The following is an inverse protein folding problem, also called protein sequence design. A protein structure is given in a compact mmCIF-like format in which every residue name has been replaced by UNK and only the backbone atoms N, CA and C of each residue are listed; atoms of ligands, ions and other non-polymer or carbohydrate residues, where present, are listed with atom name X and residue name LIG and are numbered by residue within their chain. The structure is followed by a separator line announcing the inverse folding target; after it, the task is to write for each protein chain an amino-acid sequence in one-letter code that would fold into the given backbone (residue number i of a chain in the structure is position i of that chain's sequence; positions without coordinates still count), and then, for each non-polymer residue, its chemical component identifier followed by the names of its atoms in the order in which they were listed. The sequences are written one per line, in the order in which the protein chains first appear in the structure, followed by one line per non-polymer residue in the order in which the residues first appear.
data_IF_814570039604
#
_entry.id   IF_814570039604
#
_cell.length_a   1.000
_cell.length_b   1.000
_cell.length_c   1.000
_cell.angle_alpha   90.00
_cell.angle_beta   90.00
_cell.angle_gamma   90.00
#
_symmetry.space_group_name_H-M   'P 1'
#
loop_
_entity.id
_entity.type
_entity.pdbx_description
1 polymer ?
#
# COMPACT_ATOMS: atom_id res chain seq x y z
N UNK A 1 7.47 -20.47 -18.25
CA UNK A 1 5.83 -20.20 -17.66
C UNK A 1 5.85 -18.92 -18.19
N UNK A 2 4.38 -18.97 -18.88
CA UNK A 2 4.03 -17.94 -20.35
C UNK A 2 3.16 -16.80 -19.10
N UNK A 3 3.32 -15.50 -19.83
CA UNK A 3 2.20 -14.03 -19.41
C UNK A 3 1.01 -15.10 -18.85
N UNK A 4 0.26 -14.86 -17.92
CA UNK A 4 -1.17 -14.83 -17.55
C UNK A 4 -1.58 -13.99 -17.89
N UNK A 5 -3.04 -14.28 -19.35
CA UNK A 5 -4.22 -13.49 -19.11
C UNK A 5 -4.81 -13.26 -18.32
N UNK A 6 -5.59 -12.31 -17.20
CA UNK A 6 -6.13 -11.90 -16.24
C UNK A 6 -7.74 -11.58 -17.07
N UNK A 7 -8.55 -11.54 -16.64
CA UNK A 7 -10.16 -11.80 -17.17
C UNK A 7 -10.66 -10.79 -15.96
N UNK A 8 -11.35 -9.58 -15.97
CA UNK A 8 -11.77 -9.38 -14.87
C UNK A 8 -13.27 -9.69 -14.74
N UNK A 9 -13.23 -10.39 -13.87
CA UNK A 9 -14.54 -11.45 -13.15
C UNK A 9 -15.69 -9.97 -12.60
N UNK A 10 -14.96 -9.15 -11.75
CA UNK A 10 -16.23 -8.00 -11.32
C UNK A 10 -14.89 -7.10 -10.79
N UNK A 11 -15.80 -5.88 -10.78
CA UNK A 11 -15.38 -4.64 -9.65
C UNK A 11 -16.07 -4.53 -8.92
N UNK A 12 -15.52 -4.60 -7.67
CA UNK A 12 -16.14 -4.51 -6.69
C UNK A 12 -16.59 -3.06 -5.75
N UNK A 13 -17.72 -2.94 -5.40
CA UNK A 13 -18.10 -1.13 -4.76
C UNK A 13 -17.41 -1.26 -3.48
N UNK A 14 -17.24 -2.12 -2.76
CA UNK A 14 -16.63 -2.00 -1.33
C UNK A 14 -15.34 -0.49 -1.80
N UNK A 15 -15.75 0.07 0.18
CA UNK A 15 -15.09 1.15 0.24
C UNK A 15 -13.36 0.59 0.21
N UNK A 16 -13.15 -0.78 0.68
CA UNK A 16 -12.04 -1.21 0.52
C UNK A 16 -11.38 -1.11 -0.49
N UNK A 17 -12.20 -2.01 -1.68
CA UNK A 17 -11.52 -1.84 -3.17
C UNK A 17 -11.67 -0.19 -3.90
N UNK A 18 -12.36 0.41 -3.32
CA UNK A 18 -12.37 1.81 -3.68
C UNK A 18 -10.79 2.64 -3.52
N UNK A 19 -10.68 2.52 -2.11
CA UNK A 19 -9.22 2.74 -1.68
C UNK A 19 -8.25 2.55 -2.33
N UNK A 20 -8.01 0.98 -2.97
CA UNK A 20 -6.65 0.51 -3.89
C UNK A 20 -7.31 0.99 -5.32
N UNK A 21 -8.19 1.41 -5.68
CA UNK A 21 -8.62 2.06 -7.02
C UNK A 21 -7.73 3.35 -7.30
N UNK A 22 -7.84 4.09 -6.08
CA UNK A 22 -7.98 5.91 -6.15
C UNK A 22 -6.32 5.60 -5.40
N UNK A 23 -6.09 4.87 -5.01
CA UNK A 23 -4.29 4.61 -4.59
C UNK A 23 -3.26 4.45 -6.12
N UNK A 24 -3.88 3.72 -6.31
CA UNK A 24 -2.81 2.86 -7.31
C UNK A 24 -3.71 3.10 -8.71
N UNK A 25 -4.84 2.81 -9.19
CA UNK A 25 -5.07 2.79 -10.76
C UNK A 25 -5.58 3.83 -11.32
N UNK A 26 -5.88 5.18 -10.20
CA UNK A 26 -6.21 6.13 -10.52
C UNK A 26 -4.96 6.81 -10.59
N UNK A 27 -3.88 6.67 -9.53
CA UNK A 27 -2.79 7.28 -9.77
C UNK A 27 -1.56 6.84 -11.16
N UNK A 28 -2.06 6.21 -11.66
CA UNK A 28 -0.92 5.36 -12.51
C UNK A 28 -1.75 5.89 -13.88
N UNK A 29 -3.04 5.55 -13.56
CA UNK A 29 -3.40 5.56 -15.06
C UNK A 29 -3.67 7.61 -15.02
N UNK A 30 -3.30 8.62 -14.94
CA UNK A 30 -3.57 9.79 -14.50
C UNK A 30 -5.07 10.25 -14.82
N UNK A 31 -6.05 9.62 -14.09
CA UNK A 31 -7.38 9.65 -13.50
C UNK A 31 -7.75 10.18 -12.23
N UNK A 32 -8.47 11.34 -12.03
CA UNK A 32 -9.33 11.27 -10.56
C UNK A 32 -10.25 10.13 -10.31
N UNK A 33 -10.75 9.57 -10.99
CA UNK A 33 -11.46 8.83 -10.61
C UNK A 33 -12.67 7.71 -11.74
N UNK A 34 -13.22 7.00 -11.56
CA UNK A 34 -13.59 5.75 -12.90
C UNK A 34 -15.21 6.03 -12.02
N UNK A 35 -16.07 5.86 -13.39
CA UNK A 35 -17.36 5.72 -13.25
C UNK A 35 -17.82 4.98 -13.18
N UNK A 36 -17.70 3.96 -14.62
CA UNK A 36 -17.45 3.06 -15.07
C UNK A 36 -17.32 1.46 -14.69
N UNK A 37 -17.75 0.55 -14.55
CA UNK A 37 -16.60 -0.44 -14.35
C UNK A 37 -15.58 -0.84 -15.70
N UNK A 38 -16.51 -0.74 -16.79
CA UNK A 38 -15.22 -0.99 -18.15
C UNK A 38 -14.39 0.15 -17.94
N UNK A 39 -14.36 0.90 -17.56
CA UNK A 39 -13.36 2.00 -17.73
C UNK A 39 -11.93 1.55 -16.54
N UNK A 40 -12.73 0.97 -15.15
CA UNK A 40 -11.76 -0.02 -14.53
C UNK A 40 -11.06 -1.16 -14.76
N UNK A 41 -11.44 -1.64 -15.39
CA UNK A 41 -10.90 -3.24 -16.22
C UNK A 41 -9.90 -2.61 -17.50
N UNK A 42 -10.41 -1.63 -17.83
CA UNK A 42 -9.19 -1.06 -18.46
C UNK A 42 -7.85 -0.34 -18.34
N UNK A 43 -8.23 0.22 -17.38
CA UNK A 43 -6.82 0.96 -16.58
C UNK A 43 -6.25 -0.12 -15.47
N UNK A 44 -6.79 -1.17 -15.25
CA UNK A 44 -6.31 -2.35 -14.65
C UNK A 44 -5.54 -3.38 -15.69
N UNK A 45 -6.20 -3.34 -16.76
CA UNK A 45 -5.37 -4.46 -17.51
C UNK A 45 -3.94 -3.25 -18.67
N UNK A 46 -4.52 -1.89 -18.39
CA UNK A 46 -3.10 -1.24 -18.79
C UNK A 46 -2.16 -0.93 -17.84
N UNK A 47 -2.50 -0.55 -16.31
CA UNK A 47 -1.27 -1.03 -15.55
C UNK A 47 -0.65 -2.04 -15.24
N UNK A 48 -0.87 -3.36 -15.80
CA UNK A 48 -0.86 -4.90 -15.69
C UNK A 48 0.61 -4.79 -16.55
N UNK A 49 0.18 -3.97 -18.02
CA UNK A 49 1.24 -4.27 -18.96
C UNK A 49 2.13 -3.48 -18.57
N UNK A 50 1.88 -2.15 -18.18
CA UNK A 50 2.62 -0.96 -17.82
C UNK A 50 4.01 -1.57 -16.71
N UNK A 51 3.38 -3.01 -15.81
CA UNK A 51 4.39 -3.44 -14.83
C UNK A 51 4.85 -4.62 -15.63
N UNK A 52 4.47 -5.15 -16.41
CA UNK A 52 5.43 -5.77 -17.22
C UNK A 52 6.77 -5.57 -17.98
N UNK A 53 5.89 -4.38 -18.50
CA UNK A 53 7.29 -3.84 -19.44
C UNK A 53 8.10 -3.28 -18.22
N UNK A 54 7.85 -2.87 -17.14
CA UNK A 54 8.58 -2.02 -15.89
C UNK A 54 9.59 -3.52 -15.35
N UNK A 55 8.93 -4.20 -15.41
CA UNK A 55 9.87 -5.79 -14.70
C UNK A 55 11.01 -5.90 -15.94
N UNK A 56 10.83 -6.12 -17.01
CA UNK A 56 11.64 -5.98 -18.67
C UNK A 56 12.74 -4.84 -17.90
N UNK A 57 12.11 -3.82 -17.75
CA UNK A 57 13.26 -3.08 -17.70
C UNK A 57 14.60 -2.65 -16.36
N UNK A 58 13.73 -2.97 -15.53
CA UNK A 58 14.32 -3.33 -14.09
C UNK A 58 15.11 -4.73 -14.12
N UNK A 59 15.03 -5.69 -14.95
CA UNK A 59 15.83 -6.77 -15.02
C UNK A 59 16.70 -6.34 -15.99
N UNK A 60 16.72 -5.67 -17.11
CA UNK A 60 17.76 -4.79 -17.65
C UNK A 60 18.79 -3.87 -17.26
N UNK A 61 18.00 -3.40 -15.73
CA UNK A 61 19.12 -2.63 -15.17
C UNK A 61 19.72 -3.07 -14.34
N UNK A 62 19.83 -4.57 -14.68
CA UNK A 62 20.47 -5.79 -13.27
C UNK A 62 19.83 -5.33 -11.60
N UNK A 63 18.52 -5.38 -12.12
CA UNK A 63 17.55 -5.54 -10.52
C UNK A 63 17.63 -6.99 -10.34
N UNK A 64 18.65 -7.27 -8.87
CA UNK A 64 19.05 -8.83 -8.25
C UNK A 64 17.15 -9.65 -7.50
N UNK A 65 16.71 -8.72 -6.95
CA UNK A 65 15.45 -9.75 -6.85
C UNK A 65 14.41 -9.85 -8.19
N UNK A 66 14.37 -9.47 -9.31
CA UNK A 66 14.14 -10.41 -10.62
C UNK A 66 14.02 -11.39 -11.19
N UNK A 67 15.35 -12.07 -10.97
CA UNK A 67 15.85 -12.82 -11.96
C UNK A 67 15.25 -13.97 -11.66
N UNK A 68 15.71 -14.98 -12.85
CA UNK A 68 14.84 -16.20 -12.92
C UNK A 68 13.65 -16.39 -12.70
N UNK A 69 12.87 -17.70 -12.01
CA UNK A 69 11.88 -17.51 -12.00
C UNK A 69 10.76 -16.34 -11.01
N UNK A 70 11.52 -16.12 -10.42
CA UNK A 70 11.09 -15.03 -9.71
C UNK A 70 10.82 -14.07 -10.50
N UNK A 71 11.19 -13.87 -11.94
CA UNK A 71 10.60 -12.63 -13.09
C UNK A 71 9.34 -12.86 -13.02
N UNK A 72 9.03 -14.24 -13.55
CA UNK A 72 7.44 -14.61 -14.10
C UNK A 72 6.88 -14.42 -13.40
N UNK A 73 7.02 -14.78 -11.56
CA UNK A 73 5.86 -14.98 -11.09
C UNK A 73 5.34 -13.41 -10.50
N UNK A 74 6.77 -12.65 -11.18
CA UNK A 74 6.02 -10.66 -10.79
C UNK A 74 5.20 -10.48 -11.78
N UNK A 75 5.69 -11.02 -13.00
CA UNK A 75 4.95 -10.28 -14.29
C UNK A 75 3.58 -11.10 -14.29
N UNK A 76 3.14 -12.03 -13.36
CA UNK A 76 2.14 -12.75 -13.31
C UNK A 76 0.79 -12.17 -12.03
N UNK A 77 1.72 -11.45 -11.37
CA UNK A 77 1.15 -10.70 -10.23
C UNK A 77 -0.11 -10.23 -10.14
N UNK A 78 -1.22 -10.74 -9.46
CA UNK A 78 -2.48 -10.61 -9.77
C UNK A 78 -2.98 -9.15 -10.00
N UNK A 79 -3.91 -8.82 -10.60
CA UNK A 79 -4.40 -7.09 -10.44
C UNK A 79 -4.93 -6.79 -9.03
N UNK A 80 -5.74 -5.77 -8.13
CA UNK A 80 -5.91 -5.18 -7.14
C UNK A 80 -6.78 -4.32 -7.31
N UNK A 81 -7.81 -4.23 -6.42
CA UNK A 81 -9.21 -3.43 -6.48
C UNK A 81 -10.36 -3.75 -7.29
N UNK A 82 -9.85 -5.13 -8.17
CA UNK A 82 -11.22 -5.63 -8.81
C UNK A 82 -10.50 -7.48 -8.28
N UNK A 83 -11.20 -7.73 -9.35
CA UNK A 83 -11.96 -9.73 -8.84
C UNK A 83 -11.02 -10.19 -10.40
N UNK A 84 -10.10 -10.59 -10.11
CA UNK A 84 -9.36 -10.80 -11.59
C UNK A 84 -9.04 -12.61 -11.54
N UNK A 85 -8.82 -13.27 -12.39
CA UNK A 85 -9.03 -15.09 -12.83
C UNK A 85 -8.09 -14.70 -14.11
N UNK A 86 -7.49 -15.99 -14.14
CA UNK A 86 -6.85 -16.49 -15.33
C UNK A 86 -8.18 -16.53 -16.53
N UNK A 87 -7.88 -15.98 -17.85
CA UNK A 87 -8.84 -16.57 -18.78
C UNK A 87 -9.27 -17.86 -18.80
N UNK A 88 -8.02 -18.75 -18.56
CA UNK A 88 -8.05 -20.39 -19.50
C UNK A 88 -8.92 -21.24 -18.35
N UNK A 89 -9.18 -20.55 -17.63
CA UNK A 89 -9.88 -21.43 -16.62
C UNK A 89 -9.07 -21.65 -15.55
N UNK A 90 -7.65 -22.13 -15.48
CA UNK A 90 -6.78 -23.01 -14.70
C UNK A 90 -7.30 -22.45 -13.15
N UNK A 91 -7.44 -22.92 -12.25
CA UNK A 91 -7.19 -22.84 -10.95
C UNK A 91 -5.48 -22.66 -10.65
N UNK A 92 -4.95 -22.19 -11.34
CA UNK A 92 -3.70 -21.65 -11.22
C UNK A 92 -3.69 -20.65 -10.08
N UNK A 93 -3.21 -20.71 -8.55
CA UNK A 93 -3.15 -19.87 -7.83
C UNK A 93 -2.40 -19.37 -7.89
N UNK A 94 -2.95 -18.18 -8.93
CA UNK A 94 -1.80 -17.01 -8.94
C UNK A 94 -1.54 -15.66 -7.41
N UNK A 95 -0.83 -16.04 -6.72
CA UNK A 95 -0.32 -15.52 -5.87
C UNK A 95 0.62 -14.20 -6.01
N UNK A 96 -0.22 -13.04 -4.52
CA UNK A 96 1.12 -11.77 -4.95
C UNK A 96 2.42 -12.24 -4.89
N UNK A 97 3.31 -10.74 -5.80
CA UNK A 97 4.35 -11.04 -6.04
C UNK A 97 5.34 -11.23 -5.22
N UNK A 98 4.82 -10.01 -3.61
CA UNK A 98 5.51 -9.43 -3.13
C UNK A 98 6.25 -8.25 -2.75
N UNK A 99 6.89 -7.97 -3.91
CA UNK A 99 7.06 -6.71 -4.41
C UNK A 99 6.53 -5.62 -3.83
N UNK A 100 6.71 -5.30 -2.48
CA UNK A 100 5.67 -3.99 -1.90
C UNK A 100 6.15 -2.80 -2.19
N UNK A 101 7.90 -2.61 -2.47
CA UNK A 101 7.93 -1.70 -3.63
C UNK A 101 8.18 -0.79 -4.26
N UNK A 102 7.71 -2.12 -5.05
CA UNK A 102 7.77 -1.59 -6.71
C UNK A 102 6.75 -2.00 -7.68
N UNK A 103 5.91 -3.50 -7.00
CA UNK A 103 4.54 -3.41 -7.89
C UNK A 103 3.48 -2.83 -7.15
N UNK A 104 2.76 -2.25 -7.99
CA UNK A 104 1.13 -1.74 -7.54
C UNK A 104 0.52 -2.40 -7.27
N UNK A 105 0.17 -3.55 -7.20
CA UNK A 105 -0.96 -4.50 -6.54
C UNK A 105 -0.40 -5.08 -5.48
N UNK A 106 0.96 -5.15 -5.07
CA UNK A 106 1.40 -5.84 -3.86
C UNK A 106 1.62 -4.50 -3.11
N UNK A 107 1.73 -3.32 -3.43
CA UNK A 107 1.69 -2.00 -2.78
C UNK A 107 0.30 -1.41 -2.62
N UNK A 108 -1.33 -2.47 -3.43
CA UNK A 108 -2.34 -1.90 -2.85
C UNK A 108 -2.33 -2.69 -1.38
N UNK A 109 -2.40 -4.52 -1.49
CA UNK A 109 -2.62 -5.41 -1.08
C UNK A 109 -2.03 -4.77 0.83
N UNK A 110 -0.76 -4.22 0.47
CA UNK A 110 0.08 -4.59 1.96
C UNK A 110 0.29 -2.78 2.41
N UNK A 111 -0.28 -2.04 1.87
CA UNK A 111 -0.06 -0.46 2.11
C UNK A 111 -1.77 -0.24 2.14
N UNK A 112 -2.65 0.06 1.32
CA UNK A 112 -4.12 0.32 0.90
C UNK A 112 -4.92 -0.63 1.73
N UNK A 113 -5.11 -1.69 1.45
CA UNK A 113 -6.38 -2.78 2.12
C UNK A 113 -5.78 -2.33 4.11
N UNK A 114 -4.33 -3.50 3.86
CA UNK A 114 -4.37 -3.43 5.55
C UNK A 114 -4.31 -2.28 6.83
N UNK A 115 -4.00 -1.23 6.02
CA UNK A 115 -4.36 0.07 6.12
C UNK A 115 -5.69 0.45 6.54
N UNK A 116 -6.59 0.44 5.63
CA UNK A 116 -7.62 0.73 5.47
C UNK A 116 -9.12 -0.21 6.40
N UNK A 117 -8.52 -1.90 6.22
CA UNK A 117 -8.97 -3.05 7.47
C UNK A 117 -8.56 -1.95 8.74
N UNK A 118 -7.19 -2.04 8.94
CA UNK A 118 -7.06 -1.61 10.74
C UNK A 118 -7.42 -0.61 11.13
N UNK A 119 -8.11 0.49 9.95
CA UNK A 119 -8.67 2.11 10.32
C UNK A 119 -9.77 1.46 10.57
N UNK A 120 -10.80 0.87 9.77
CA UNK A 120 -12.13 0.56 10.12
C UNK A 120 -12.48 -0.64 11.58
N UNK A 121 -11.37 -1.44 11.63
CA UNK A 121 -11.28 -1.61 12.61
C UNK A 121 -11.56 -0.81 13.81
N UNK A 122 -10.43 0.09 14.11
CA UNK A 122 -9.86 0.74 15.12
C UNK A 122 -11.32 1.99 15.26
N UNK A 123 -11.69 2.30 14.38
CA UNK A 123 -13.00 2.84 14.22
C UNK A 123 -14.01 2.48 14.89
N UNK A 124 -13.91 1.17 14.75
CA UNK A 124 -15.50 0.79 15.10
C UNK A 124 -15.42 0.10 16.69
N UNK A 125 -14.38 -0.43 17.28
CA UNK A 125 -13.71 -0.99 18.41
C UNK A 125 -14.18 0.10 19.14
N UNK A 126 -13.51 1.45 18.78
CA UNK A 126 -13.63 2.72 19.54
C UNK A 126 -15.03 3.21 20.12
N UNK A 127 -16.17 2.39 19.64
CA UNK A 127 -17.60 2.57 20.25
C UNK A 127 -18.43 1.70 19.78
N UNK A 128 -19.48 0.83 20.68
CA UNK A 128 -20.07 0.14 20.58
C UNK A 128 -20.44 -0.41 19.29
N UNK A 129 -20.06 -1.38 18.80
CA UNK A 129 -20.09 -2.24 17.31
C UNK A 129 -21.16 -3.31 17.40
N UNK A 130 -22.30 -2.16 16.47
CA UNK A 130 -23.40 -3.15 15.84
C UNK A 130 -24.02 -2.87 15.02
N UNK A 131 -23.91 -1.33 14.22
CA UNK A 131 -24.58 -0.60 13.48
C UNK A 131 -24.33 -0.23 11.85
N UNK A 132 -22.79 -0.33 11.88
CA UNK A 132 -22.16 0.17 10.39
C UNK A 132 -21.89 1.44 9.96
N UNK A 133 -22.65 2.00 11.02
CA UNK A 133 -22.37 3.56 11.14
C UNK A 133 -21.80 3.98 12.41
N UNK A 134 -20.69 4.91 12.12
CA UNK A 134 -19.54 5.56 13.09
C UNK A 134 -20.82 6.16 14.33
N UNK A 135 -21.62 5.92 15.61
CA UNK A 135 -22.41 7.18 16.08
C UNK A 135 -21.33 8.68 16.19
N UNK A 136 -22.53 9.42 16.02
CA UNK A 136 -22.61 10.86 15.51
C UNK A 136 -21.99 11.63 16.40
N UNK A 137 -21.37 11.35 17.92
CA UNK A 137 -21.19 12.17 19.05
C UNK A 137 -19.75 11.47 19.78
N UNK A 138 -18.68 11.17 18.40
CA UNK A 138 -17.65 10.44 18.37
C UNK A 138 -16.52 11.72 18.63
N UNK A 139 -15.71 12.19 19.59
CA UNK A 139 -14.79 12.80 19.89
C UNK A 139 -13.42 12.96 18.48
N UNK A 140 -13.50 11.46 17.91
CA UNK A 140 -12.08 11.28 17.47
C UNK A 140 -12.19 11.59 15.78
N UNK A 141 -11.22 12.65 15.27
CA UNK A 141 -11.03 12.86 13.81
C UNK A 141 -9.99 11.96 13.19
N UNK A 142 -10.32 11.88 11.78
CA UNK A 142 -9.12 11.22 10.74
C UNK A 142 -8.17 12.45 10.63
N UNK A 143 -7.03 12.82 10.16
CA UNK A 143 -6.31 13.64 9.71
C UNK A 143 -5.18 12.94 8.52
N UNK A 144 -5.47 13.34 8.03
CA UNK A 144 -4.84 13.02 7.02
C UNK A 144 -3.32 14.24 6.43
N UNK A 145 -2.42 13.51 6.54
CA UNK A 145 -1.31 14.96 6.22
C UNK A 145 -0.31 14.47 5.39
N UNK A 146 0.45 15.41 4.43
CA UNK A 146 1.17 14.69 3.16
C UNK A 146 2.47 15.93 3.34
N UNK A 147 3.45 15.77 3.88
CA UNK A 147 4.80 16.41 3.66
C UNK A 147 5.95 15.80 2.69
N UNK A 148 6.49 16.43 1.78
CA UNK A 148 6.73 16.03 0.63
C UNK A 148 8.09 17.23 0.86
N UNK A 149 9.16 16.70 -0.04
CA UNK A 149 10.66 17.10 -0.10
C UNK A 149 11.08 16.96 -1.40
N UNK A 150 12.00 17.39 -1.99
CA UNK A 150 12.74 17.15 -3.06
C UNK A 150 14.49 17.06 -2.27
N UNK A 151 15.06 16.14 -2.82
CA UNK A 151 16.45 16.07 -3.32
C UNK A 151 17.40 16.25 -4.04
N UNK A 152 18.45 17.07 -4.23
CA UNK A 152 19.33 17.40 -5.56
C UNK A 152 20.38 16.31 -5.35
N UNK A 153 21.12 16.17 -4.51
CA UNK A 153 22.05 15.56 -3.74
C UNK A 153 22.03 14.41 -2.85
N UNK A 154 23.14 13.44 -3.00
CA UNK A 154 23.34 12.22 -2.83
C UNK A 154 21.91 11.28 -2.28
N UNK A 155 22.72 10.02 -2.29
CA UNK A 155 22.40 8.39 -2.30
C UNK A 155 20.62 8.23 -2.02
N UNK A 156 20.23 7.60 -2.43
CA UNK A 156 18.61 6.99 -1.57
C UNK A 156 18.88 6.90 0.04
N UNK A 157 19.78 6.25 0.18
CA UNK A 157 20.06 5.92 1.88
C UNK A 157 20.26 7.02 2.63
N UNK A 158 20.73 8.29 2.28
CA UNK A 158 20.88 9.38 3.14
C UNK A 158 19.38 9.79 3.21
N UNK A 159 18.98 9.90 2.15
CA UNK A 159 17.58 10.67 2.33
C UNK A 159 16.31 9.61 2.95
N UNK A 160 16.70 8.23 2.65
CA UNK A 160 16.12 7.24 3.72
C UNK A 160 16.18 7.15 5.18
N UNK A 161 17.35 8.34 5.75
CA UNK A 161 18.01 7.48 6.88
C UNK A 161 17.46 8.69 7.43
N UNK A 162 16.97 10.06 7.09
CA UNK A 162 16.55 11.21 7.54
C UNK A 162 15.18 10.97 7.71
N UNK A 163 14.56 10.75 6.68
CA UNK A 163 13.31 10.25 6.50
C UNK A 163 12.80 9.48 7.77
N UNK A 164 13.41 8.01 8.30
CA UNK A 164 13.13 7.25 9.01
C UNK A 164 13.18 7.52 10.54
N UNK A 165 14.60 8.17 10.56
CA UNK A 165 14.53 9.18 11.78
C UNK A 165 13.41 9.83 12.06
N UNK A 166 13.05 11.06 11.33
CA UNK A 166 11.63 12.34 11.54
C UNK A 166 10.68 11.07 11.52
N UNK A 167 10.30 9.78 10.91
CA UNK A 167 9.38 9.24 11.40
C UNK A 167 9.49 9.01 12.88
N UNK A 168 10.63 8.54 13.55
CA UNK A 168 10.44 7.72 14.47
C UNK A 168 10.55 8.93 15.91
N UNK A 169 11.01 10.36 15.57
CA UNK A 169 11.08 11.45 16.26
C UNK A 169 9.68 11.68 16.56
N UNK A 170 8.72 11.43 15.12
CA UNK A 170 7.58 12.19 15.12
C UNK A 170 6.48 11.25 16.12
N UNK A 171 6.67 9.21 15.65
CA UNK A 171 5.77 8.47 16.51
C UNK A 171 6.34 8.61 18.15
N UNK A 172 7.26 9.35 18.31
CA UNK A 172 8.06 9.38 20.30
C UNK A 172 7.21 10.72 20.85
N UNK A 173 7.40 11.28 19.57
CA UNK A 173 6.31 12.85 20.35
C UNK A 173 5.13 12.79 20.06
N UNK A 174 4.46 12.13 19.00
CA UNK A 174 2.96 12.16 19.00
C UNK A 174 2.17 11.03 19.94
N UNK A 175 2.94 10.10 20.80
CA UNK A 175 2.75 9.34 21.66
C UNK A 175 2.23 9.65 22.79
N UNK A 176 0.92 9.28 23.40
CA UNK A 176 0.03 10.10 24.33
C UNK A 176 -0.67 11.13 23.94
N UNK A 177 -0.58 11.55 22.14
CA UNK A 177 -1.00 13.21 22.08
C UNK A 177 -2.57 12.88 21.02
N UNK A 178 -2.16 11.45 20.54
CA UNK A 178 -3.20 11.09 19.41
C UNK A 178 -3.50 9.15 20.10
N UNK A 179 -4.77 9.12 19.66
CA UNK A 179 -5.50 7.59 20.02
C UNK A 179 -4.55 6.61 18.78
N UNK A 180 -3.79 6.79 17.64
CA UNK A 180 -2.59 6.48 16.90
C UNK A 180 -2.73 7.13 15.55
N UNK A 181 -1.95 6.33 14.75
CA UNK A 181 -1.99 6.04 13.63
C UNK A 181 -0.61 5.62 12.73
N UNK A 182 -0.72 5.77 11.25
CA UNK A 182 0.30 5.31 10.61
C UNK A 182 0.85 6.72 10.14
N UNK A 183 2.48 5.93 9.80
CA UNK A 183 3.57 7.02 8.84
C UNK A 183 3.91 6.03 8.07
N UNK A 184 3.93 7.00 6.72
CA UNK A 184 4.49 6.40 5.64
C UNK A 184 5.61 7.01 4.60
N UNK A 185 6.58 6.64 4.43
CA UNK A 185 7.63 7.31 3.91
C UNK A 185 7.97 6.71 2.23
N UNK A 186 7.63 7.21 1.56
CA UNK A 186 8.06 6.99 0.27
C UNK A 186 9.63 8.12 -0.11
N UNK A 187 10.53 7.04 -0.72
CA UNK A 187 11.54 7.69 -2.01
C UNK A 187 10.93 6.96 -3.12
N UNK A 188 10.93 8.17 -3.92
CA UNK A 188 10.79 7.70 -5.49
C UNK A 188 12.39 8.74 -6.41
N UNK A 189 12.45 7.54 -7.27
CA UNK A 189 13.09 8.76 -8.19
C UNK A 189 12.47 9.60 -9.27
N UNK A 190 12.58 11.02 -9.99
CA UNK A 190 12.45 11.89 -10.53
C UNK A 190 12.75 11.51 -12.18
N UNK A 191 11.83 12.22 -13.33
CA UNK A 191 12.31 11.62 -14.24
C UNK A 191 12.92 12.83 -14.75
N UNK A 192 12.96 14.41 -14.28
CA UNK A 192 13.78 15.27 -14.34
C UNK A 192 15.67 14.67 -13.65
N UNK A 193 15.72 13.52 -12.80
CA UNK A 193 16.82 13.65 -12.70
C UNK A 193 16.46 13.88 -10.76
N UNK A 194 17.13 12.95 -9.68
CA UNK A 194 17.17 13.52 -8.68
C UNK A 194 16.32 12.78 -7.65
N UNK A 195 15.61 12.60 -6.50
CA UNK A 195 14.50 12.02 -6.03
C UNK A 195 13.91 12.95 -5.21
N UNK A 196 12.59 12.18 -5.37
CA UNK A 196 11.74 12.73 -4.34
C UNK A 196 11.43 12.19 -3.14
N UNK A 197 11.74 12.89 -1.99
CA UNK A 197 10.62 11.88 -1.25
C UNK A 197 9.10 12.65 -0.14
N UNK A 198 8.18 11.37 0.85
CA UNK A 198 7.35 11.89 1.19
C UNK A 198 6.76 11.16 2.45
N UNK A 199 7.08 12.22 3.38
CA UNK A 199 6.54 11.27 4.52
C UNK A 199 4.93 11.81 4.70
N UNK A 200 3.63 10.92 4.78
CA UNK A 200 2.05 10.87 4.99
C UNK A 200 2.03 10.30 6.34
N UNK A 201 0.81 10.94 7.11
CA UNK A 201 0.58 10.83 8.61
C UNK A 201 -1.10 10.03 8.39
N UNK A 202 -1.27 9.21 8.61
CA UNK A 202 -2.97 9.16 8.81
C UNK A 202 -2.84 8.55 10.44
N UNK A 203 -3.41 9.92 10.87
CA UNK A 203 -3.60 9.69 12.35
C UNK A 203 -5.22 9.62 12.72
N UNK A 204 -5.52 8.83 13.88
CA UNK A 204 -6.70 9.12 14.76
C UNK A 204 -6.65 10.26 15.97
N UNK A 205 -7.20 11.31 15.84
CA UNK A 205 -7.00 12.43 16.79
C UNK A 205 -8.07 12.83 17.87
N UNK A 206 -8.39 12.88 18.71
CA UNK A 206 -9.19 12.98 20.01
C UNK A 206 -9.66 14.36 19.70
N UNK A 207 -10.93 14.51 20.11
CA UNK A 207 -11.89 16.12 20.36
C UNK A 207 -10.45 16.99 20.77
N UNK A 208 -10.77 18.21 20.26
CA UNK A 208 -9.67 19.39 20.90
C UNK A 208 -8.34 19.06 20.63
N UNK A 209 -7.96 17.96 19.95
CA UNK A 209 -6.39 18.01 19.17
C UNK A 209 -6.67 18.98 18.14
N UNK A 210 -5.58 20.04 18.45
CA UNK A 210 -5.34 21.14 16.86
C UNK A 210 -4.75 20.40 15.87
N UNK A 211 -5.46 20.49 14.77
CA UNK A 211 -4.60 19.91 13.60
C UNK A 211 -3.47 20.51 12.87
N UNK A 212 -2.36 20.31 12.43
CA UNK A 212 -1.30 21.01 11.92
C UNK A 212 -1.48 21.46 10.67
N UNK A 213 -0.73 22.45 10.10
CA UNK A 213 -1.25 23.06 8.91
C UNK A 213 -1.27 22.44 7.94
N UNK A 214 -2.01 22.18 6.58
CA UNK A 214 -1.89 21.11 5.64
C UNK A 214 -2.60 19.92 5.83
N UNK A 215 -2.91 19.62 6.77
CA UNK A 215 -3.63 18.57 7.53
C UNK A 215 -5.12 18.25 6.85
N UNK A 216 -5.74 17.51 6.56
CA UNK A 216 -7.21 17.04 5.89
C UNK A 216 -7.72 16.53 6.88
N UNK A 217 -8.78 17.47 7.71
CA UNK A 217 -9.70 16.59 8.77
C UNK A 217 -10.83 16.24 8.25
N UNK A 218 -10.92 14.69 8.67
CA UNK A 218 -12.03 14.10 8.39
C UNK A 218 -13.29 13.86 9.56
N UNK A 219 -13.95 14.71 10.08
CA UNK A 219 -14.81 14.93 11.47
C UNK A 219 -15.79 13.68 11.78
N UNK A 220 -16.55 13.20 10.40
CA UNK A 220 -17.25 12.11 10.57
C UNK A 220 -16.82 10.74 9.94
N UNK A 221 -16.05 10.27 10.39
CA UNK A 221 -15.86 9.09 9.50
C UNK A 221 -16.51 8.12 9.18
N UNK A 222 -16.69 7.74 7.83
CA UNK A 222 -17.82 7.44 6.85
C UNK A 222 -16.77 5.91 6.15
N UNK A 223 -17.41 4.53 6.04
CA UNK A 223 -16.45 4.02 5.09
C UNK A 223 -15.31 4.63 4.53
N UNK A 224 -16.39 5.50 3.57
CA UNK A 224 -16.00 6.29 1.70
C UNK A 224 -15.04 7.19 2.07
N UNK A 225 -15.44 7.94 3.16
CA UNK A 225 -14.52 8.77 3.57
C UNK A 225 -13.28 8.32 4.11
N UNK A 226 -13.41 7.28 4.78
CA UNK A 226 -11.88 6.67 5.30
C UNK A 226 -10.97 6.22 4.29
N UNK A 227 -12.10 5.71 3.10
CA UNK A 227 -11.48 5.02 1.90
C UNK A 227 -10.38 6.16 1.16
N UNK A 228 -11.17 7.42 1.28
CA UNK A 228 -10.22 8.35 0.48
C UNK A 228 -8.48 8.75 1.22
N UNK A 229 -9.47 8.94 2.47
CA UNK A 229 -8.08 9.33 3.39
C UNK A 229 -7.10 8.12 3.43
N UNK A 230 -7.63 6.84 3.15
CA UNK A 230 -6.46 5.54 3.54
C UNK A 230 -5.75 6.27 1.82
N UNK A 231 -6.56 6.03 0.34
CA UNK A 231 -6.14 6.50 -0.66
C UNK A 231 -5.15 7.64 -0.93
N UNK A 232 -5.37 8.49 -0.22
CA UNK A 232 -4.69 9.48 -0.17
C UNK A 232 -3.46 9.31 0.42
N UNK A 233 -3.10 9.04 1.92
CA UNK A 233 -2.07 8.42 2.92
C UNK A 233 -1.45 7.38 1.98
N UNK A 234 -1.80 6.03 1.69
CA UNK A 234 -1.38 5.32 0.40
C UNK A 234 -1.00 5.29 -0.68
N UNK A 235 -1.00 6.11 -1.06
CA UNK A 235 -0.60 7.01 -2.12
C UNK A 235 0.30 6.08 -3.22
N UNK A 236 -0.05 5.58 -4.44
CA UNK A 236 1.23 4.62 -5.16
C UNK A 236 2.42 5.81 -5.64
N UNK A 237 3.81 5.04 -4.96
CA UNK A 237 5.47 6.11 -6.15
C UNK A 237 4.87 6.12 -7.19
N UNK A 238 4.53 6.61 -8.02
CA UNK A 238 4.42 6.93 -9.11
C UNK A 238 5.85 6.55 -9.64
N UNK A 239 6.81 7.45 -9.48
CA UNK A 239 8.28 7.85 -9.70
C UNK A 239 8.57 6.26 -10.20
N UNK A 240 8.85 4.68 -8.98
CA UNK A 240 8.71 3.77 -9.46
C UNK A 240 8.39 2.58 -10.46
N UNK A 241 7.22 3.65 -11.33
CA UNK A 241 6.62 2.96 -12.43
C UNK A 241 7.02 3.60 -13.65
N UNK A 242 7.74 5.04 -13.68
CA UNK A 242 8.05 5.46 -14.34
C UNK A 242 9.44 6.63 -14.80
N UNK A 243 9.99 6.19 -13.53
CA UNK A 243 11.43 6.82 -14.44
C UNK A 243 12.03 6.08 -14.50
N UNK A 244 13.75 6.48 -14.32
CA UNK A 244 14.58 6.24 -14.96
C UNK A 244 15.13 4.28 -14.10
N UNK A 245 14.86 3.17 -14.54
CA UNK A 245 14.75 1.99 -14.41
C UNK A 245 15.94 1.37 -13.25
N UNK A 246 17.35 2.48 -13.68
CA UNK A 246 18.81 2.35 -12.75
C UNK A 246 18.71 3.21 -11.82
N UNK A 247 17.88 4.00 -11.61
CA UNK A 247 17.64 5.46 -10.41
C UNK A 247 16.74 4.68 -9.51
N UNK A 248 15.49 3.28 -10.51
CA UNK A 248 14.71 2.96 -9.38
C UNK A 248 15.09 1.56 -8.77
N UNK A 249 15.72 1.08 -9.70
CA UNK A 249 16.87 -0.19 -8.66
C UNK A 249 17.69 0.69 -7.28
N UNK A 250 18.49 1.72 -7.76
CA UNK A 250 19.13 2.17 -6.68
C UNK A 250 18.47 2.75 -5.47
N UNK A 251 17.11 2.80 -5.77
CA UNK A 251 16.30 3.25 -5.03
C UNK A 251 15.28 1.83 -3.64
N UNK A 252 15.65 0.69 -4.59
CA UNK A 252 14.82 -0.56 -3.83
C UNK A 252 15.81 -1.26 -3.20
N UNK A 253 17.54 -1.11 -4.03
CA UNK A 253 18.22 -1.30 -3.26
C UNK A 253 18.53 -0.56 -1.58
N UNK A 254 18.65 0.45 -1.71
CA UNK A 254 18.97 1.66 -0.53
C UNK A 254 17.90 0.99 0.09
N UNK A 255 17.05 0.86 -0.04
CA UNK A 255 15.33 0.32 1.18
C UNK A 255 15.76 -0.29 2.03
N UNK A 256 16.64 -1.54 1.33
CA UNK A 256 17.15 -2.55 2.39
C UNK A 256 16.30 -2.44 3.74
N UNK A 257 17.01 -2.70 4.57
CA UNK A 257 16.73 -2.20 6.13
C UNK A 257 15.56 -1.37 6.89
N UNK A 258 15.09 0.03 5.75
CA UNK A 258 14.29 0.82 6.60
C UNK A 258 12.83 0.51 6.75
N UNK A 259 12.40 0.45 7.75
CA UNK A 259 11.34 0.83 7.93
C UNK A 259 10.37 2.13 7.48
N UNK A 260 10.28 1.54 6.17
CA UNK A 260 9.41 3.20 5.51
C UNK A 260 7.58 3.02 5.54
N UNK A 261 7.31 2.05 6.81
CA UNK A 261 5.81 2.23 7.04
C UNK A 261 5.53 1.45 8.34
N UNK A 262 5.13 2.36 9.66
CA UNK A 262 4.96 2.68 10.91
C UNK A 262 3.48 2.61 11.19
N UNK A 263 3.10 1.89 12.02
CA UNK A 263 1.73 1.74 12.96
C UNK A 263 2.48 2.25 14.11
N UNK A 264 1.38 3.12 14.85
CA UNK A 264 1.48 3.22 16.62
C UNK A 264 0.10 3.65 17.22
N UNK A 265 0.22 3.53 18.47
CA UNK A 265 -1.16 3.96 19.35
C UNK A 265 -1.79 2.31 19.39
N UNK A 266 -3.50 3.06 18.76
CA UNK A 266 -4.75 2.00 18.91
C UNK A 266 -4.04 1.02 17.56
N UNK A 267 -3.44 1.92 16.48
CA UNK A 267 -3.14 0.94 14.82
C UNK A 267 -1.67 -0.10 15.44
N UNK A 268 -0.97 -0.02 16.43
CA UNK A 268 0.22 -1.23 16.44
C UNK A 268 -0.49 -2.17 17.32
N UNK A 269 -0.29 -3.36 16.47
CA UNK A 269 -0.66 -4.37 16.67
C UNK A 269 0.45 -5.45 17.78
N UNK A 270 -0.16 -5.22 18.98
CA UNK A 270 0.37 -6.45 19.87
C UNK A 270 0.13 -7.79 18.92
N UNK A 271 0.95 -8.61 18.85
CA UNK A 271 1.00 -9.73 18.01
C UNK A 271 0.05 -11.09 18.86
N UNK A 272 -0.85 -10.87 18.90
CA UNK A 272 -2.06 -11.98 19.23
C UNK A 272 -3.72 -11.85 18.28
N UNK A 273 -3.62 -11.71 17.55
CA UNK A 273 -4.72 -12.06 16.16
C UNK A 273 -4.48 -12.93 15.18
N UNK A 274 -4.08 -13.91 15.40
CA UNK A 274 -4.29 -14.98 14.40
C UNK A 274 -3.73 -14.58 13.22
N UNK A 275 -2.25 -15.63 12.81
CA UNK A 275 -1.86 -15.92 11.52
C UNK A 275 -2.54 -17.28 11.58
N UNK A 276 -3.49 -17.53 11.51
CA UNK A 276 -3.93 -19.34 10.84
C UNK A 276 -3.10 -19.67 10.07
N UNK A 277 -1.61 -19.96 10.31
CA UNK A 277 -1.15 -21.05 9.78
C UNK A 277 -0.77 -22.37 9.80
N UNK A 278 -1.06 -23.67 9.54
CA UNK A 278 -0.52 -24.37 9.09
C UNK A 278 -1.53 -25.74 10.03
N UNK A 279 -2.64 -26.12 9.43
CA UNK A 279 -3.27 -27.22 9.28
C UNK A 279 -1.88 -27.86 8.02
N UNK A 280 -1.13 -28.89 8.65
CA UNK A 280 -0.28 -29.46 8.58
C UNK A 280 0.08 -30.42 9.18
N UNK A 281 -0.95 -31.28 9.37
CA UNK A 281 -0.85 -32.83 10.24
C UNK A 281 0.50 -33.58 9.17
N UNK A 282 1.69 -33.42 9.48
CA UNK A 282 2.52 -34.69 9.28
C UNK A 282 2.14 -35.87 9.32
N UNK A 283 1.70 -37.10 8.47
CA UNK A 283 2.65 -37.53 7.80
C UNK A 283 3.57 -38.73 8.71
N UNK A 284 3.01 -39.53 9.36
CA UNK A 284 3.57 -40.66 10.32
C UNK A 284 4.22 -41.34 9.35
N UNK A 285 5.46 -41.65 9.24
CA UNK A 285 6.29 -42.89 8.69
C UNK A 285 6.71 -43.65 9.70
N UNK A 286 7.17 -45.27 9.56
CA UNK A 286 6.52 -46.28 10.00
C UNK A 286 7.13 -46.69 10.89
N UNK A 287 6.71 -47.39 12.05
CA UNK A 287 7.17 -48.66 12.65
C UNK A 287 7.87 -49.82 12.20
N UNK A 288 8.95 -49.96 12.01
CA UNK A 288 9.88 -51.10 12.27
C UNK A 288 9.38 -52.00 13.06
N UNK A 289 9.30 -53.29 12.82
CA UNK A 289 9.27 -54.54 13.70
C UNK A 289 9.36 -55.67 12.56
#
# INVERSE_FOLDING_TARGET
MADVRFVVASVPRSAAAMAERQAVLCRVSGKREFQIDAAVEAAAKAVLRRWRTRLAQLREAGWGPIQGLKFQYARNCPPAGVVARPADGERSSVRPCGLTGVCPWCWSRDRVLATFDRVWEVLLATGDARAGEVPAERPNRLLVRVVTGVSSARLPGEAMAAASYRIDKTVRTRRGLLVGGYLLVTVQPRPSGGWSWSIRSLVLAPAGYESTPGSVEVARPTRRTVAAAVAKFARYPLGMMTADPGRTAEVLDARGPFRMYRAFGAFSRNSAIGRGGDGRAEDDGPAES
#
